data_IF_460732138451
#
_entry.id   IF_460732138451
#
_cell.length_a   1.000
_cell.length_b   1.000
_cell.length_c   1.000
_cell.angle_alpha   90.00
_cell.angle_beta   90.00
_cell.angle_gamma   90.00
#
_symmetry.space_group_name_H-M   'P 1'
#
loop_
_entity.id
_entity.type
_entity.pdbx_description
1 polymer ?
#
# COMPACT_ATOMS: atom_id res chain seq x y z
N UNK A 1 20.38 -10.86 6.75
CA UNK A 1 20.03 -9.90 5.80
C UNK A 1 20.07 -8.36 5.88
N UNK A 2 20.63 -7.46 5.65
CA UNK A 2 20.18 -6.17 5.90
C UNK A 2 18.72 -6.04 6.02
N UNK A 3 18.46 -4.81 6.86
CA UNK A 3 17.42 -4.80 7.41
C UNK A 3 16.80 -3.56 5.98
N UNK A 4 17.39 -2.95 5.62
CA UNK A 4 17.43 -2.07 4.43
C UNK A 4 16.74 -2.80 3.20
N UNK A 5 17.39 -4.14 2.85
CA UNK A 5 16.62 -5.28 1.67
C UNK A 5 15.58 -5.50 2.44
N UNK A 6 15.28 -5.74 3.08
CA UNK A 6 13.87 -6.48 3.39
C UNK A 6 12.91 -5.35 3.49
N UNK A 7 13.14 -3.78 3.48
CA UNK A 7 12.33 -3.03 3.57
C UNK A 7 11.68 -2.83 2.09
N UNK A 8 12.90 -2.43 1.17
CA UNK A 8 12.97 -2.39 -0.24
C UNK A 8 12.05 -3.54 -0.61
N UNK A 9 12.43 -4.62 -0.50
CA UNK A 9 11.28 -6.01 -0.77
C UNK A 9 10.18 -5.88 -0.33
N UNK A 10 9.82 -5.64 0.66
CA UNK A 10 8.55 -5.23 1.26
C UNK A 10 7.64 -4.38 0.69
N UNK A 11 8.02 -2.86 0.90
CA UNK A 11 7.63 -1.59 -0.20
C UNK A 11 7.39 -2.20 -1.23
N UNK A 12 8.29 -3.00 -2.47
CA UNK A 12 8.09 -2.72 -3.50
C UNK A 12 6.81 -3.74 -3.88
N UNK A 13 6.75 -5.29 -2.94
CA UNK A 13 5.97 -6.15 -3.63
C UNK A 13 4.56 -5.34 -3.12
N UNK A 14 4.25 -4.70 -1.67
CA UNK A 14 3.61 -3.64 -1.30
C UNK A 14 2.94 -3.02 -2.68
N UNK A 15 3.78 -1.87 -3.60
CA UNK A 15 3.37 -1.03 -4.89
C UNK A 15 3.18 -2.06 -5.74
N UNK A 16 3.46 -3.25 -5.76
CA UNK A 16 3.18 -4.18 -6.48
C UNK A 16 1.54 -4.57 -6.55
N UNK A 17 1.24 -5.13 -5.16
CA UNK A 17 -0.27 -5.73 -4.98
C UNK A 17 -0.96 -4.46 -4.99
N UNK A 18 -0.81 -3.10 -4.78
CA UNK A 18 -1.90 -2.26 -4.92
C UNK A 18 -2.19 -1.63 -6.53
N UNK A 19 -0.97 -1.53 -7.30
CA UNK A 19 -1.36 -1.92 -8.90
C UNK A 19 -1.84 -2.47 -9.51
N UNK A 20 -1.68 -3.43 -9.01
CA UNK A 20 -2.25 -5.31 -9.37
C UNK A 20 -3.77 -5.22 -8.82
N UNK A 21 -4.29 -4.75 -7.96
CA UNK A 21 -5.81 -4.61 -7.20
C UNK A 21 -6.21 -3.87 -7.95
N UNK A 22 -6.08 -2.20 -8.31
CA UNK A 22 -6.38 -1.61 -8.87
C UNK A 22 -6.82 -1.86 -10.65
N UNK A 23 -6.03 -2.47 -10.92
CA UNK A 23 -6.08 -2.87 -12.71
C UNK A 23 -7.41 -4.07 -12.44
N UNK A 24 -6.83 -5.31 -11.14
CA UNK A 24 -8.16 -6.08 -11.35
C UNK A 24 -9.46 -5.74 -11.35
N UNK A 25 -9.69 -4.71 -9.98
CA UNK A 25 -11.08 -4.54 -10.11
C UNK A 25 -11.84 -3.76 -11.21
N UNK A 26 -10.82 -3.08 -12.05
CA UNK A 26 -11.59 -2.24 -12.57
C UNK A 26 -11.56 -3.88 -14.34
N UNK A 27 -11.00 -4.34 -14.28
CA UNK A 27 -10.97 -5.32 -15.27
C UNK A 27 -12.26 -6.18 -15.12
N UNK A 28 -12.48 -6.14 -13.86
CA UNK A 28 -13.87 -7.04 -13.30
C UNK A 28 -15.14 -6.26 -13.59
N UNK A 29 -15.25 -5.06 -13.93
CA UNK A 29 -16.46 -3.91 -14.06
C UNK A 29 -16.92 -3.28 -12.87
N UNK A 30 -16.05 -3.19 -11.65
CA UNK A 30 -16.77 -2.54 -10.58
C UNK A 30 -17.20 -1.99 -10.35
N UNK A 31 -18.55 -1.28 -10.08
CA UNK A 31 -19.06 0.23 -9.95
C UNK A 31 -17.86 1.15 -8.98
N UNK A 32 -17.68 2.13 -9.80
CA UNK A 32 -16.61 3.33 -8.70
C UNK A 32 -16.34 3.31 -7.49
N UNK A 33 -17.27 3.33 -6.81
CA UNK A 33 -17.58 3.28 -4.98
C UNK A 33 -16.95 2.17 -4.82
N UNK A 34 -16.97 0.98 -4.95
CA UNK A 34 -16.70 -0.27 -4.84
C UNK A 34 -14.96 -0.67 -5.11
N UNK A 35 -14.51 0.20 -6.29
CA UNK A 35 -13.22 -0.03 -7.02
C UNK A 35 -12.15 1.09 -6.01
N UNK A 36 -13.07 2.58 -5.59
CA UNK A 36 -12.36 3.15 -4.37
C UNK A 36 -12.08 2.85 -3.09
N UNK A 37 -13.08 2.08 -2.61
CA UNK A 37 -12.81 0.90 -1.05
C UNK A 37 -12.08 -0.23 -1.35
N UNK A 38 -11.81 -0.72 -2.38
CA UNK A 38 -10.87 -2.19 -2.74
C UNK A 38 -9.50 -1.37 -2.98
N UNK A 39 -9.19 -0.18 -3.31
CA UNK A 39 -8.04 0.39 -3.39
C UNK A 39 -7.47 1.40 -2.02
N UNK A 40 -8.95 1.94 -0.98
CA UNK A 40 -8.12 1.96 -0.21
C UNK A 40 -8.02 1.04 1.21
N UNK A 41 -8.53 -0.25 1.21
CA UNK A 41 -8.31 -1.23 2.09
C UNK A 41 -6.63 -1.74 1.58
N UNK A 42 -6.67 -1.64 -0.03
CA UNK A 42 -5.11 -2.52 -0.48
C UNK A 42 -4.02 -1.44 0.22
N UNK A 43 -4.29 -0.07 0.03
CA UNK A 43 -3.44 0.80 0.35
C UNK A 43 -3.45 1.13 2.32
N UNK A 44 -4.55 1.10 2.50
CA UNK A 44 -4.49 1.15 4.00
C UNK A 44 -4.23 -0.25 5.12
N UNK A 45 -4.93 -0.94 4.65
CA UNK A 45 -4.59 -2.50 5.24
C UNK A 45 -2.94 -2.70 5.54
N UNK A 46 -2.25 -2.92 4.70
CA UNK A 46 -0.77 -3.89 4.70
C UNK A 46 0.06 -2.56 5.64
N UNK A 47 0.05 -1.45 5.81
CA UNK A 47 0.77 -0.21 6.23
C UNK A 47 0.53 -0.61 8.00
N UNK A 48 -0.96 -0.44 8.05
CA UNK A 48 -1.66 -0.32 9.45
C UNK A 48 -1.30 -2.09 10.15
N UNK A 49 -1.23 -3.12 9.36
CA UNK A 49 -1.37 -4.38 9.80
C UNK A 49 0.25 -4.11 10.66
N UNK A 50 1.06 -3.79 9.49
CA UNK A 50 2.75 -3.83 10.12
C UNK A 50 2.94 -2.61 11.30
N UNK A 51 2.26 -1.98 11.16
CA UNK A 51 2.53 -0.46 12.16
C UNK A 51 1.72 -1.10 13.42
N UNK A 52 0.44 -2.22 13.38
CA UNK A 52 -0.50 -2.66 14.78
C UNK A 52 1.18 -3.89 14.93
N UNK A 53 1.45 -4.66 14.58
CA UNK A 53 2.80 -5.36 14.62
C UNK A 53 4.13 -4.63 15.40
N UNK A 54 4.18 -3.41 14.75
CA UNK A 54 5.47 -2.69 15.14
C UNK A 54 4.81 -2.37 16.80
N UNK A 55 3.76 -2.12 17.64
CA UNK A 55 3.57 -1.58 18.44
C UNK A 55 3.44 -2.47 19.15
N UNK A 56 3.43 -3.83 19.63
CA UNK A 56 3.75 -4.83 20.16
C UNK A 56 4.98 -5.44 20.72
N UNK A 57 6.27 -4.61 20.05
CA UNK A 57 7.39 -4.85 20.00
C UNK A 57 7.51 -4.00 21.21
N UNK A 58 6.92 -3.04 21.92
CA UNK A 58 7.04 -1.96 22.55
C UNK A 58 8.17 -1.18 22.43
N UNK A 59 8.98 -0.76 21.58
CA UNK A 59 10.09 -0.23 20.99
C UNK A 59 9.97 0.86 20.68
N UNK A 60 10.17 1.96 21.58
CA UNK A 60 9.74 3.68 20.85
C UNK A 60 11.03 4.14 19.99
N UNK A 61 11.94 3.72 19.85
CA UNK A 61 13.17 3.90 18.87
C UNK A 61 12.76 3.49 17.76
N UNK A 62 12.22 2.05 17.57
CA UNK A 62 11.80 1.06 16.32
C UNK A 62 10.20 1.94 16.07
N UNK A 63 9.34 2.40 16.87
CA UNK A 63 8.13 3.05 16.29
C UNK A 63 8.09 4.14 15.87
N UNK A 64 9.27 5.26 16.62
CA UNK A 64 9.60 6.47 15.68
C UNK A 64 9.86 6.61 14.32
N UNK A 65 11.12 5.50 14.24
CA UNK A 65 11.80 5.14 12.85
C UNK A 65 11.05 4.61 11.71
N UNK A 66 10.02 3.63 12.08
CA UNK A 66 9.46 2.98 11.48
C UNK A 66 8.03 3.33 10.61
N UNK A 67 7.52 4.16 12.08
CA UNK A 67 6.51 4.58 12.12
C UNK A 67 6.44 6.05 10.75
N UNK A 68 7.12 6.65 10.87
CA UNK A 68 7.24 7.83 9.59
C UNK A 68 7.40 6.82 8.02
N UNK A 69 8.22 5.70 8.14
CA UNK A 69 8.41 5.15 6.93
C UNK A 69 7.15 4.91 6.28
N UNK A 70 6.14 4.15 7.46
CA UNK A 70 5.33 3.50 7.26
C UNK A 70 3.82 4.88 6.29
N UNK A 71 4.15 5.75 6.96
CA UNK A 71 3.36 6.96 6.46
C UNK A 71 3.72 7.18 5.14
N UNK A 72 5.20 7.14 4.91
CA UNK A 72 5.21 7.56 3.48
C UNK A 72 4.87 6.21 2.66
N UNK A 73 4.75 5.06 2.90
CA UNK A 73 4.27 4.30 2.09
C UNK A 73 2.87 4.22 1.97
N UNK A 74 2.29 4.61 2.54
CA UNK A 74 0.15 4.68 2.42
C UNK A 74 0.59 5.99 1.35
N UNK A 75 1.18 6.75 2.08
CA UNK A 75 1.50 8.18 1.10
C UNK A 75 1.54 7.82 -0.76
N UNK A 76 2.80 6.85 -1.05
CA UNK A 76 3.01 6.27 -2.05
C UNK A 76 2.36 5.37 -2.58
N UNK A 77 1.58 4.57 -1.82
CA UNK A 77 0.44 3.10 -2.21
C UNK A 77 -0.85 4.27 -2.54
N UNK A 78 -1.17 5.37 -1.88
CA UNK A 78 -2.34 6.22 -2.60
C UNK A 78 -2.22 6.71 -3.79
N UNK A 79 -0.65 7.62 -4.03
CA UNK A 79 -0.68 8.24 -5.25
C UNK A 79 -0.82 6.86 -6.84
N UNK A 80 -0.11 5.82 -6.56
CA UNK A 80 0.09 5.15 -7.28
C UNK A 80 -1.01 4.09 -7.72
N UNK A 81 -1.92 4.26 -6.47
CA UNK A 81 -3.63 3.53 -6.94
C UNK A 81 -4.18 4.84 -7.91
N UNK A 82 -4.05 6.15 -7.07
CA UNK A 82 -4.39 6.82 -8.58
C UNK A 82 -3.76 7.31 -9.83
N UNK A 83 -2.83 6.75 -9.59
CA UNK A 83 -2.26 7.00 -11.58
C UNK A 83 -2.52 6.15 -12.03
N UNK A 84 -2.26 4.61 -11.38
CA UNK A 84 -3.04 3.25 -11.87
C UNK A 84 -4.10 3.56 -12.20
N UNK A 85 -5.13 3.85 -11.84
CA UNK A 85 -6.71 4.32 -11.86
C UNK A 85 -6.60 5.31 -12.77
N UNK A 86 -6.13 6.15 -13.29
CA UNK A 86 -6.47 7.31 -14.63
C UNK A 86 -5.60 6.74 -15.67
N UNK A 87 -4.65 5.64 -15.90
CA UNK A 87 -3.85 5.05 -16.72
C UNK A 87 -4.44 3.96 -17.03
N UNK A 88 -5.17 3.29 -16.18
CA UNK A 88 -6.15 2.15 -16.40
C UNK A 88 -7.57 2.45 -16.80
N UNK A 89 -8.38 3.29 -16.67
CA UNK A 89 -9.09 4.20 -17.39
C UNK A 89 -8.81 4.53 -19.38
N UNK A 90 -7.85 4.62 -19.70
CA UNK A 90 -7.40 5.10 -20.68
C UNK A 90 -7.27 3.76 -21.66
N UNK A 91 -6.67 2.78 -21.21
CA UNK A 91 -6.05 2.15 -21.74
C UNK A 91 -7.20 0.50 -22.00
N UNK A 92 -8.00 0.78 -21.04
CA UNK A 92 -9.36 -0.36 -20.83
C UNK A 92 -10.53 0.22 -21.37
#
# INVERSE_FOLDING_TARGET
MNAAAIFLLIGSIYLVIVAYGVVRTMKKGLPPRARLASAAAQVVVPPVALFAALLTTGDAFAIGGWGVMLGMLLVAGTLLAICTDMIARRLL
#
